data_IF_278273559104
#
_entry.id   IF_278273559104
#
_cell.length_a   1.000
_cell.length_b   1.000
_cell.length_c   1.000
_cell.angle_alpha   90.00
_cell.angle_beta   90.00
_cell.angle_gamma   90.00
#
_symmetry.space_group_name_H-M   'P 1'
#
loop_
_entity.id
_entity.type
_entity.pdbx_description
1 polymer ?
#
# COMPACT_ATOMS: atom_id res chain seq x y z
N UNK A 1 -3.27 8.69 -17.22
CA UNK A 1 -4.43 7.68 -16.10
C UNK A 1 -4.47 8.83 -14.82
N UNK A 2 -5.28 9.11 -14.68
CA UNK A 2 -5.58 9.56 -13.03
C UNK A 2 -6.25 8.55 -12.50
N UNK A 3 -5.46 7.82 -11.16
CA UNK A 3 -6.15 6.62 -10.87
C UNK A 3 -7.06 6.67 -10.27
N UNK A 4 -7.94 8.33 -9.87
CA UNK A 4 -9.08 8.51 -10.08
C UNK A 4 -9.38 9.38 -10.77
N UNK A 5 -11.19 9.34 -11.15
CA UNK A 5 -12.45 10.18 -11.81
C UNK A 5 -12.49 11.19 -11.01
N UNK A 6 -13.20 11.94 -11.66
CA UNK A 6 -13.42 13.28 -11.15
C UNK A 6 -14.74 12.81 -10.36
N UNK A 7 -15.78 12.05 -10.37
CA UNK A 7 -16.57 11.28 -9.26
C UNK A 7 -15.82 10.84 -8.09
N UNK A 8 -15.36 9.78 -7.94
CA UNK A 8 -14.03 9.79 -6.53
C UNK A 8 -13.46 10.81 -6.03
N UNK A 9 -13.07 11.58 -6.98
CA UNK A 9 -12.82 12.99 -6.16
C UNK A 9 -13.45 13.90 -5.67
N UNK A 10 -14.63 13.84 -6.07
CA UNK A 10 -15.81 14.95 -5.41
C UNK A 10 -15.82 14.06 -4.16
N UNK A 11 -16.18 12.98 -4.01
CA UNK A 11 -16.68 11.89 -3.14
C UNK A 11 -15.53 11.87 -2.44
N UNK A 12 -14.44 12.05 -2.40
CA UNK A 12 -13.52 12.71 -1.55
C UNK A 12 -13.28 13.54 -0.66
N UNK A 13 -13.25 14.69 -1.58
CA UNK A 13 -13.57 15.93 -0.69
C UNK A 13 -14.94 15.84 -0.21
N UNK A 14 -16.12 15.67 -0.13
CA UNK A 14 -17.39 15.63 0.30
C UNK A 14 -17.09 14.81 1.52
N UNK A 15 -16.21 13.63 1.35
CA UNK A 15 -16.28 12.90 3.24
C UNK A 15 -15.26 13.43 3.60
N UNK A 16 -13.85 14.17 3.64
CA UNK A 16 -13.19 14.93 4.34
C UNK A 16 -14.09 15.99 4.85
N UNK A 17 -14.85 17.08 3.86
CA UNK A 17 -15.12 17.96 4.52
C UNK A 17 -16.32 18.25 5.49
N UNK A 18 -16.96 16.86 5.07
CA UNK A 18 -18.61 16.66 5.49
C UNK A 18 -18.75 15.39 6.36
N UNK A 19 -17.78 14.81 7.04
CA UNK A 19 -17.39 13.04 7.55
C UNK A 19 -18.61 12.98 7.52
N UNK A 20 -19.14 12.61 5.78
CA UNK A 20 -20.28 11.65 5.69
C UNK A 20 -19.82 10.01 5.87
N UNK A 21 -20.65 8.92 6.10
CA UNK A 21 -20.33 7.94 5.93
C UNK A 21 -19.64 7.42 4.79
N UNK A 22 -18.72 6.54 5.47
CA UNK A 22 -17.50 5.88 4.08
C UNK A 22 -18.03 4.73 3.25
N UNK A 23 -19.29 3.93 3.79
CA UNK A 23 -19.91 2.91 3.19
C UNK A 23 -20.44 3.30 1.51
N UNK A 24 -20.33 4.68 1.24
CA UNK A 24 -20.85 5.09 -0.32
C UNK A 24 -19.69 5.37 -1.37
N UNK A 25 -18.19 4.89 -0.51
CA UNK A 25 -17.21 4.77 -1.71
C UNK A 25 -17.22 3.34 -2.57
N UNK A 26 -18.36 3.83 -3.66
CA UNK A 26 -18.00 2.59 -4.16
C UNK A 26 -16.45 2.08 -4.87
N UNK A 27 -15.67 2.97 -4.78
CA UNK A 27 -14.32 2.37 -5.83
C UNK A 27 -13.23 2.97 -4.30
N UNK A 28 -13.37 2.76 -2.65
CA UNK A 28 -12.34 2.78 -1.78
C UNK A 28 -10.96 2.65 -1.89
N UNK A 29 -11.05 1.59 -2.71
CA UNK A 29 -9.21 0.91 -3.32
C UNK A 29 -8.88 1.73 -3.64
N UNK A 30 -9.11 2.57 -4.65
CA UNK A 30 -8.99 3.73 -5.97
C UNK A 30 -8.57 5.06 -4.93
N UNK A 31 -9.48 5.29 -4.11
CA UNK A 31 -8.97 6.75 -3.26
C UNK A 31 -8.37 6.04 -2.47
N UNK A 32 -8.18 5.16 -1.59
CA UNK A 32 -7.07 4.99 -1.07
C UNK A 32 -5.45 4.95 -1.87
N UNK A 33 -5.21 4.26 -2.61
CA UNK A 33 -3.94 3.95 -3.93
C UNK A 33 -4.16 5.56 -4.24
N UNK A 34 -4.71 6.72 -4.67
CA UNK A 34 -4.64 7.72 -4.94
C UNK A 34 -3.86 7.92 -3.95
N UNK A 35 -4.57 8.32 -2.57
CA UNK A 35 -3.87 8.78 -0.76
C UNK A 35 -2.56 8.41 -0.75
N UNK A 36 -2.11 7.23 -1.01
CA UNK A 36 -0.60 7.05 -0.60
C UNK A 36 0.33 7.79 -2.16
N UNK A 37 -0.69 7.51 -3.29
CA UNK A 37 0.27 8.00 -4.27
C UNK A 37 0.66 9.55 -4.04
N UNK A 38 -0.15 9.87 -3.98
CA UNK A 38 -0.15 11.76 -3.71
C UNK A 38 0.62 11.87 -2.07
N UNK A 39 1.31 10.69 -1.42
CA UNK A 39 2.01 11.13 -0.37
C UNK A 39 1.15 12.07 1.24
N UNK A 40 -0.06 11.52 0.87
CA UNK A 40 -1.09 12.09 2.19
C UNK A 40 -0.39 11.76 3.01
N UNK A 41 -0.71 12.48 4.25
CA UNK A 41 -0.13 11.58 6.30
C UNK A 41 -1.16 10.70 6.76
N UNK A 42 -0.52 9.51 7.07
CA UNK A 42 -0.71 8.10 7.35
C UNK A 42 -1.93 8.66 8.47
N UNK A 43 -1.96 9.87 9.32
CA UNK A 43 -2.95 9.65 9.87
C UNK A 43 -4.40 10.20 8.99
N UNK A 44 -4.31 10.71 8.03
CA UNK A 44 -5.72 11.40 7.15
C UNK A 44 -6.14 9.35 6.66
N UNK A 45 -5.25 8.91 6.07
CA UNK A 45 -5.21 7.72 5.68
C UNK A 45 -6.09 6.59 6.18
N UNK A 46 -5.44 6.67 8.04
CA UNK A 46 -5.93 6.04 8.88
C UNK A 46 -7.42 6.49 9.34
N UNK A 47 -7.45 7.57 9.42
CA UNK A 47 -8.87 8.22 9.93
C UNK A 47 -9.67 7.20 8.90
N UNK A 48 -9.38 7.66 7.69
CA UNK A 48 -10.30 7.12 6.59
C UNK A 48 -10.58 5.51 6.33
N UNK A 49 -9.51 4.92 6.56
CA UNK A 49 -9.82 3.68 7.29
C UNK A 49 -10.32 3.12 7.93
N UNK A 50 -10.38 3.88 9.34
CA UNK A 50 -10.99 3.62 10.69
C UNK A 50 -12.51 4.01 10.26
N UNK A 51 -13.01 5.30 9.39
CA UNK A 51 -14.05 5.22 8.79
C UNK A 51 -14.94 4.08 8.43
N UNK A 52 -14.32 3.38 7.83
CA UNK A 52 -14.66 2.12 6.66
C UNK A 52 -14.75 1.18 7.52
N UNK A 53 -15.11 0.64 8.83
CA UNK A 53 -14.69 -0.34 9.49
C UNK A 53 -15.42 -1.87 9.23
N UNK A 54 -16.32 -1.86 8.27
CA UNK A 54 -16.80 -2.81 7.58
C UNK A 54 -15.83 -3.26 6.09
N UNK A 55 -15.23 -2.65 5.70
CA UNK A 55 -14.32 -2.88 4.62
C UNK A 55 -13.03 -3.22 5.06
N UNK A 56 -13.15 -4.79 5.25
CA UNK A 56 -12.12 -4.96 5.55
C UNK A 56 -10.74 -4.65 4.46
N UNK A 57 -10.18 -3.39 5.20
CA UNK A 57 -8.86 -3.37 4.43
C UNK A 57 -7.66 -3.93 4.82
N UNK A 58 -6.74 -5.02 3.75
CA UNK A 58 -5.46 -5.32 3.90
C UNK A 58 -4.44 -4.16 4.38
N UNK A 59 -4.16 -4.47 5.39
CA UNK A 59 -2.90 -3.31 5.92
C UNK A 59 -1.39 -4.20 5.39
N UNK A 60 -1.70 -5.43 4.82
CA UNK A 60 -0.60 -5.70 3.88
C UNK A 60 -0.40 -5.47 2.66
N UNK A 61 -1.29 -4.91 2.12
CA UNK A 61 -1.56 -4.45 0.50
C UNK A 61 -1.48 -2.78 0.90
N UNK A 62 -2.03 -2.43 1.95
CA UNK A 62 -1.57 -0.44 2.06
C UNK A 62 0.03 -0.36 2.69
N UNK A 63 1.11 -1.52 2.94
CA UNK A 63 2.17 -1.38 3.00
C UNK A 63 3.03 -2.12 1.26
N UNK A 64 2.47 -2.57 0.62
CA UNK A 64 2.67 -3.12 -0.31
C UNK A 64 2.27 -1.65 -1.48
N UNK A 65 1.33 -0.94 -1.81
CA UNK A 65 1.44 0.03 -2.16
C UNK A 65 2.36 1.23 -1.78
N UNK A 66 2.42 1.12 -0.21
CA UNK A 66 3.27 2.74 -0.01
C UNK A 66 4.66 1.96 -0.20
N UNK A 67 5.22 1.08 -0.74
CA UNK A 67 6.62 1.50 -1.03
C UNK A 67 6.61 1.25 -2.75
N UNK A 68 5.77 0.79 -3.31
CA UNK A 68 5.38 0.46 -4.71
C UNK A 68 5.55 2.25 -4.90
N UNK A 69 4.69 3.03 -4.53
CA UNK A 69 4.86 4.61 -4.73
C UNK A 69 5.85 5.52 -4.17
N UNK A 70 7.02 4.78 -3.32
CA UNK A 70 7.67 5.23 -2.32
C UNK A 70 7.41 6.07 -1.71
N UNK A 71 6.31 6.24 -0.86
CA UNK A 71 5.86 6.84 0.19
C UNK A 71 6.35 5.92 1.23
N UNK A 72 7.70 6.05 2.17
CA UNK A 72 8.31 5.25 2.44
C UNK A 72 7.79 5.63 4.35
N UNK A 73 7.65 6.93 3.97
CA UNK A 73 7.10 7.57 5.78
C UNK A 73 5.92 6.93 6.02
N UNK A 74 4.76 6.51 5.25
CA UNK A 74 4.04 5.42 5.87
C UNK A 74 4.00 4.51 5.83
N UNK A 75 5.28 3.85 4.85
CA UNK A 75 4.98 2.29 5.33
C UNK A 75 6.16 1.98 6.91
N UNK A 76 6.99 3.12 6.89
CA UNK A 76 7.77 2.81 8.38
C UNK A 76 6.48 3.03 9.38
N UNK A 77 5.62 3.93 9.21
CA UNK A 77 4.50 3.56 10.57
C UNK A 77 4.05 2.89 10.18
N UNK A 78 3.54 2.15 8.92
CA UNK A 78 2.60 0.97 8.91
C UNK A 78 3.01 -0.52 9.48
N UNK A 79 4.66 -0.45 9.12
CA UNK A 79 5.69 -1.80 10.04
C UNK A 79 5.64 -1.35 11.45
N UNK A 80 5.94 -0.10 11.99
CA UNK A 80 6.09 0.00 13.38
C UNK A 80 4.31 -0.03 14.30
N UNK A 81 3.03 0.17 13.67
CA UNK A 81 2.02 -0.21 14.05
C UNK A 81 1.87 -1.54 14.80
N UNK A 82 1.67 -1.64 15.96
CA UNK A 82 0.76 -3.19 16.59
C UNK A 82 0.18 -3.97 15.62
N UNK A 83 -0.70 -3.75 14.97
CA UNK A 83 -1.56 -4.37 13.69
C UNK A 83 -0.47 -5.41 12.93
N UNK A 84 -1.09 -6.43 12.93
CA UNK A 84 -0.39 -7.76 12.29
C UNK A 84 -0.54 -7.45 10.71
N UNK A 85 0.78 -7.36 9.92
CA UNK A 85 0.97 -7.33 8.55
C UNK A 85 1.92 -8.69 8.28
N UNK A 86 0.96 -9.33 7.57
CA UNK A 86 1.22 -10.45 7.09
C UNK A 86 2.46 -10.22 5.93
N UNK A 87 3.23 -11.29 5.55
CA UNK A 87 4.28 -11.21 4.10
C UNK A 87 3.86 -11.22 3.32
N UNK A 88 2.83 -11.79 3.16
CA UNK A 88 1.67 -12.36 1.56
C UNK A 88 0.46 -11.51 1.84
N UNK A 89 0.65 -10.56 0.25
CA UNK A 89 -0.72 -10.42 -0.29
C UNK A 89 -1.63 -10.74 -0.56
N UNK A 90 -3.34 -10.50 -0.84
CA UNK A 90 -4.66 -11.63 -1.43
C UNK A 90 -4.06 -12.66 -2.43
N UNK A 91 -2.54 -12.39 -3.25
CA UNK A 91 -2.39 -13.28 -4.44
C UNK A 91 -1.35 -13.94 -3.98
N UNK A 92 -1.10 -14.34 -2.49
CA UNK A 92 -0.12 -15.20 -2.33
C UNK A 92 1.54 -14.61 -2.32
N UNK A 93 1.51 -13.93 -3.28
CA UNK A 93 3.00 -12.97 -3.04
C UNK A 93 3.69 -11.95 -2.19
N UNK A 94 4.65 -12.61 -1.72
CA UNK A 94 5.52 -11.42 -0.86
C UNK A 94 5.24 -9.97 -1.34
N UNK A 95 6.16 -9.07 -0.78
CA UNK A 95 6.38 -7.75 -1.03
C UNK A 95 7.17 -7.49 -2.53
N UNK A 96 8.31 -8.08 -2.52
CA UNK A 96 9.26 -8.17 -3.45
C UNK A 96 8.84 -9.21 -4.56
N UNK A 97 8.32 -10.10 -4.65
CA UNK A 97 7.38 -10.54 -5.81
C UNK A 97 6.93 -9.72 -6.47
N UNK A 98 6.01 -9.54 -5.70
CA UNK A 98 4.54 -8.28 -6.34
C UNK A 98 5.44 -6.62 -6.84
N UNK A 99 6.44 -6.22 -6.33
CA UNK A 99 7.39 -5.46 -7.01
C UNK A 99 7.99 -5.82 -8.61
N UNK A 100 8.19 -7.62 -8.14
CA UNK A 100 8.84 -7.70 -9.97
C UNK A 100 7.87 -7.80 -10.44
N UNK A 101 6.97 -8.27 -10.60
CA UNK A 101 5.50 -8.15 -10.94
C UNK A 101 5.11 -6.84 -11.46
N UNK A 102 4.91 -6.24 -11.36
CA UNK A 102 4.62 -4.56 -11.47
C UNK A 102 6.33 -4.14 -12.22
N UNK A 103 6.97 -4.79 -12.32
CA UNK A 103 8.46 -4.10 -13.24
C UNK A 103 8.83 -2.89 -12.32
N UNK A 104 8.61 -2.59 -10.81
CA UNK A 104 8.70 -1.54 -10.27
C UNK A 104 9.72 -1.66 -8.66
N UNK A 105 10.65 -2.85 -8.79
CA UNK A 105 11.59 -3.36 -8.02
C UNK A 105 13.16 -2.35 -8.52
N UNK A 106 13.09 -1.77 -7.37
CA UNK A 106 14.52 -0.97 -7.66
C UNK A 106 15.44 -1.45 -6.33
N UNK A 107 17.09 -0.85 -6.64
CA UNK A 107 17.55 -0.64 -5.45
C UNK A 107 17.15 0.04 -4.02
N UNK A 108 16.36 1.18 -4.17
CA UNK A 108 16.12 2.11 -3.27
C UNK A 108 14.96 1.28 -2.31
N UNK A 109 14.12 0.75 -3.12
CA UNK A 109 12.74 -0.05 -3.05
C UNK A 109 13.28 -1.57 -1.73
N UNK A 110 14.09 -2.19 -2.87
CA UNK A 110 14.90 -3.54 -1.64
C UNK A 110 15.62 -3.13 -0.63
N UNK A 111 16.38 -2.42 -0.83
CA UNK A 111 17.18 -1.98 0.51
C UNK A 111 16.26 -1.29 1.62
N UNK A 112 14.86 -0.82 1.53
CA UNK A 112 14.35 -0.32 2.28
C UNK A 112 13.39 -1.39 3.06
N UNK A 113 13.00 -2.63 2.43
CA UNK A 113 12.26 -3.95 2.57
C UNK A 113 13.49 -4.45 3.48
N UNK A 114 14.24 -4.85 3.13
CA UNK A 114 15.52 -5.09 3.62
C UNK A 114 15.94 -5.07 5.64
N UNK A 115 15.73 -3.66 5.33
CA UNK A 115 16.23 -2.80 6.64
C UNK A 115 15.31 -2.97 7.49
N UNK A 116 14.17 -2.60 6.96
CA UNK A 116 12.80 -2.24 7.94
C UNK A 116 11.61 -3.97 7.96
N UNK A 117 11.43 -4.67 7.43
CA UNK A 117 10.30 -5.72 7.17
C UNK A 117 11.73 -6.76 8.08
N UNK A 118 12.99 -6.92 7.82
CA UNK A 118 14.01 -7.77 8.40
C UNK A 118 13.64 -9.26 8.61
N UNK A 119 12.96 -9.45 7.27
CA UNK A 119 12.43 -10.98 7.43
C UNK A 119 12.83 -11.61 5.99
N UNK A 120 14.41 -12.88 6.52
CA UNK A 120 14.60 -13.25 5.10
C UNK A 120 13.37 -14.26 4.30
N UNK A 121 12.79 -14.96 4.79
CA UNK A 121 11.54 -15.32 4.01
C UNK A 121 10.73 -14.87 2.79
N UNK A 122 11.76 -13.59 3.09
CA UNK A 122 10.91 -12.48 1.62
C UNK A 122 12.00 -12.95 0.22
N UNK A 123 13.12 -13.49 0.45
CA UNK A 123 14.33 -13.88 -0.45
C UNK A 123 13.98 -15.35 -0.68
N UNK A 124 12.73 -15.43 -1.43
CA UNK A 124 12.47 -16.99 -2.13
C UNK A 124 13.56 -17.17 -3.26
N UNK A 125 13.45 -18.50 -3.89
CA UNK A 125 14.59 -19.13 -4.89
C UNK A 125 14.12 -18.64 -6.01
N UNK A 126 12.72 -18.16 -6.48
CA UNK A 126 12.11 -17.44 -7.25
C UNK A 126 12.88 -15.44 -7.50
N UNK A 127 12.35 -15.20 -6.02
CA UNK A 127 12.90 -13.87 -6.43
C UNK A 127 14.40 -13.95 -6.32
N UNK A 128 15.28 -15.26 -5.99
CA UNK A 128 16.66 -15.16 -6.41
C UNK A 128 17.23 -14.75 -8.04
N UNK A 129 16.28 -16.11 -8.27
CA UNK A 129 16.14 -16.34 -10.04
C UNK A 129 15.93 -15.10 -10.95
N UNK A 130 14.85 -14.17 -10.20
CA UNK A 130 14.27 -12.70 -10.89
C UNK A 130 15.59 -11.65 -11.01
N UNK A 131 15.80 -11.55 -9.54
CA UNK A 131 16.84 -10.74 -9.23
C UNK A 131 18.24 -10.93 -10.16
N UNK A 132 18.41 -12.06 -10.30
CA UNK A 132 19.74 -12.16 -11.42
C UNK A 132 19.35 -12.14 -12.75
N UNK A 133 18.32 -11.96 -13.29
CA UNK A 133 17.63 -11.89 -14.45
C UNK A 133 17.86 -10.45 -14.74
N UNK A 134 17.76 -9.27 -13.77
CA UNK A 134 17.58 -7.99 -14.04
C UNK A 134 18.82 -7.19 -13.78
N UNK A 135 20.18 -7.87 -14.52
CA UNK A 135 21.21 -7.44 -14.27
C UNK A 135 21.54 -7.74 -15.90
#
# INVERSE_FOLDING_TARGET
>A
MSIINEEELIELKIFLEYNINAKQFKKFKNVLLYLIKENFPFDIIKFIIEQQKEQSINKTELLFYSIEFNNFGLATILINCETRVDNKNTDSKNIIEYLIEKRNLDSRKFLFIMKHIKNASLITPEVLCQLIKLE
#
